data_IF_086249276485
#
_entry.id   IF_086249276485
#
_cell.length_a   1.000
_cell.length_b   1.000
_cell.length_c   1.000
_cell.angle_alpha   90.00
_cell.angle_beta   90.00
_cell.angle_gamma   90.00
#
_symmetry.space_group_name_H-M   'P 1'
#
loop_
_entity.id
_entity.type
_entity.pdbx_description
1 polymer ?
#
# COMPACT_ATOMS: atom_id res chain seq x y z
N UNK A 1 -33.00 65.16 -13.68
CA UNK A 1 -34.21 64.34 -14.12
C UNK A 1 -34.30 63.73 -13.42
N UNK A 2 -35.14 63.08 -12.81
CA UNK A 2 -35.34 61.97 -11.93
C UNK A 2 -35.86 60.92 -12.21
N UNK A 3 -35.40 59.58 -11.63
CA UNK A 3 -35.73 58.05 -12.28
C UNK A 3 -37.30 57.64 -12.64
N UNK A 4 -37.61 56.56 -13.11
CA UNK A 4 -38.59 55.54 -12.23
C UNK A 4 -37.95 53.99 -12.22
N UNK A 5 -38.26 53.23 -11.43
CA UNK A 5 -38.06 51.54 -10.86
C UNK A 5 -39.02 51.13 -11.71
N UNK A 6 -38.40 49.42 -11.80
CA UNK A 6 -38.48 48.08 -12.07
C UNK A 6 -39.58 47.65 -12.81
N UNK A 7 -39.71 46.16 -13.13
CA UNK A 7 -40.48 45.28 -12.07
C UNK A 7 -39.41 44.01 -12.15
N UNK A 8 -39.79 43.46 -11.01
CA UNK A 8 -39.13 41.78 -10.03
C UNK A 8 -40.41 41.18 -10.82
N UNK A 9 -40.16 40.24 -11.13
CA UNK A 9 -40.93 38.77 -10.96
C UNK A 9 -40.18 37.34 -10.62
N UNK A 10 -40.64 36.80 -9.38
CA UNK A 10 -40.30 35.50 -8.90
C UNK A 10 -41.37 34.53 -9.42
N UNK A 11 -40.42 33.52 -9.13
CA UNK A 11 -41.07 31.96 -8.85
C UNK A 11 -39.92 30.93 -8.73
N UNK A 12 -39.29 30.67 -7.95
CA UNK A 12 -38.82 29.61 -7.48
C UNK A 12 -39.49 28.04 -7.60
N UNK A 13 -38.55 27.19 -8.31
CA UNK A 13 -38.62 25.82 -8.04
C UNK A 13 -38.08 24.96 -8.71
N UNK A 14 -36.84 24.20 -8.07
CA UNK A 14 -36.22 23.10 -7.66
C UNK A 14 -35.53 22.66 -9.11
N UNK A 15 -34.27 22.35 -8.74
CA UNK A 15 -33.57 21.29 -8.53
C UNK A 15 -31.91 21.40 -8.22
N UNK A 16 -31.79 20.56 -7.60
CA UNK A 16 -30.24 20.34 -6.38
C UNK A 16 -29.53 19.83 -7.43
N UNK A 17 -28.69 20.38 -7.77
CA UNK A 17 -27.10 19.28 -7.62
C UNK A 17 -26.14 20.56 -8.17
N UNK A 18 -24.78 21.14 -7.32
CA UNK A 18 -23.98 20.16 -6.69
C UNK A 18 -22.66 20.26 -7.64
N UNK A 19 -21.83 21.85 -7.37
CA UNK A 19 -20.81 21.56 -7.50
C UNK A 19 -19.77 20.79 -8.21
N UNK A 20 -19.89 21.64 -9.69
CA UNK A 20 -18.68 20.68 -10.56
C UNK A 20 -17.53 21.30 -10.56
N UNK A 21 -16.61 21.06 -9.36
CA UNK A 21 -15.38 21.42 -8.68
C UNK A 21 -14.47 20.75 -9.60
N UNK A 22 -13.70 21.64 -10.43
CA UNK A 22 -12.52 21.39 -11.21
C UNK A 22 -11.61 21.23 -10.62
N UNK A 23 -11.10 19.92 -9.85
CA UNK A 23 -10.19 19.59 -9.00
C UNK A 23 -8.70 20.62 -9.27
N UNK A 24 -7.81 21.08 -8.96
CA UNK A 24 -7.12 21.93 -8.99
C UNK A 24 -5.90 20.80 -9.30
N UNK A 25 -5.28 20.37 -9.89
CA UNK A 25 -3.82 19.93 -10.04
C UNK A 25 -2.54 20.96 -9.35
N UNK A 26 -2.88 20.26 -8.17
CA UNK A 26 -1.68 21.18 -7.07
C UNK A 26 -0.53 20.79 -7.40
N UNK A 27 0.53 21.87 -7.97
CA UNK A 27 2.05 21.13 -8.28
C UNK A 27 2.58 20.70 -6.63
N UNK A 28 3.00 19.68 -7.28
CA UNK A 28 3.52 18.51 -5.81
C UNK A 28 4.78 19.83 -5.14
N UNK A 29 4.48 20.28 -3.81
CA UNK A 29 5.84 20.80 -3.61
C UNK A 29 6.86 20.42 -3.38
N UNK A 30 7.96 21.23 -3.68
CA UNK A 30 9.62 19.99 -3.34
C UNK A 30 9.67 18.82 -2.22
N UNK A 31 9.29 19.60 -0.63
CA UNK A 31 9.26 18.66 -0.16
C UNK A 31 8.07 17.03 -0.36
N UNK A 32 6.68 17.09 -0.98
CA UNK A 32 6.35 16.13 -1.28
C UNK A 32 7.17 14.89 -2.26
N UNK A 33 8.06 15.60 -3.21
CA UNK A 33 8.95 14.71 -3.66
C UNK A 33 9.79 14.31 -3.23
N UNK A 34 10.11 15.07 -2.54
CA UNK A 34 11.50 14.41 -1.55
C UNK A 34 10.91 13.39 -0.83
N UNK A 35 9.95 13.69 0.19
CA UNK A 35 9.18 12.76 0.97
C UNK A 35 9.30 11.34 0.28
N UNK A 36 8.62 11.13 -1.05
CA UNK A 36 8.44 10.03 -1.63
C UNK A 36 9.63 9.64 -2.37
N UNK A 37 10.74 10.17 -2.72
CA UNK A 37 12.00 9.42 -3.09
C UNK A 37 12.27 8.44 -1.68
N UNK A 38 12.53 9.58 -0.57
CA UNK A 38 12.83 8.54 0.59
C UNK A 38 11.96 7.40 0.81
N UNK A 39 10.41 7.33 0.70
CA UNK A 39 9.72 6.30 0.09
C UNK A 39 10.01 5.07 0.10
N UNK A 40 10.34 5.38 -1.45
CA UNK A 40 10.83 4.54 -2.84
C UNK A 40 11.88 3.97 -2.01
N UNK A 41 13.19 4.71 -1.85
CA UNK A 41 14.09 4.30 -1.21
C UNK A 41 14.56 3.45 -0.70
N UNK A 42 13.92 3.90 0.54
CA UNK A 42 13.60 2.88 1.94
C UNK A 42 13.00 1.45 1.21
N UNK A 43 12.23 1.48 1.45
CA UNK A 43 11.37 0.24 0.34
C UNK A 43 12.08 -0.35 -0.58
N UNK A 44 13.03 0.23 -1.31
CA UNK A 44 13.98 -0.55 -1.91
C UNK A 44 15.16 -1.49 -0.99
N UNK A 45 15.26 -0.63 -0.10
CA UNK A 45 16.57 -0.80 0.64
C UNK A 45 16.00 -2.12 1.52
N UNK A 46 14.87 -2.00 2.08
CA UNK A 46 13.91 -3.22 2.82
C UNK A 46 14.09 -4.49 1.80
N UNK A 47 13.44 -4.41 0.30
CA UNK A 47 13.28 -5.13 0.05
C UNK A 47 14.82 -5.98 -0.57
N UNK A 48 15.78 -5.12 -0.82
CA UNK A 48 17.24 -6.03 -0.36
C UNK A 48 17.37 -7.03 0.41
N UNK A 49 17.23 -6.44 1.78
CA UNK A 49 17.40 -7.10 2.62
C UNK A 49 16.34 -8.78 2.93
N UNK A 50 15.16 -8.62 2.28
CA UNK A 50 13.97 -9.23 2.53
C UNK A 50 14.36 -10.57 1.41
N UNK A 51 15.12 -9.43 -0.12
CA UNK A 51 15.58 -10.96 -1.26
C UNK A 51 16.68 -12.06 -0.62
N UNK A 52 17.69 -11.14 0.15
CA UNK A 52 18.48 -11.63 0.70
C UNK A 52 18.46 -12.98 2.29
N UNK A 53 17.23 -13.02 2.65
CA UNK A 53 16.42 -13.86 3.48
C UNK A 53 15.62 -14.38 2.77
N UNK A 54 15.03 -13.90 1.57
CA UNK A 54 14.52 -15.10 0.95
C UNK A 54 15.66 -15.98 0.27
N UNK A 55 16.67 -16.01 -0.09
CA UNK A 55 17.46 -16.70 -0.68
C UNK A 55 18.50 -17.75 0.45
N UNK A 56 18.55 -17.08 1.56
CA UNK A 56 18.91 -18.04 2.59
C UNK A 56 17.75 -19.08 3.11
N UNK A 57 16.57 -18.42 3.32
CA UNK A 57 15.39 -19.91 3.21
C UNK A 57 15.29 -20.74 2.26
N UNK A 58 15.57 -20.17 1.38
CA UNK A 58 15.23 -21.29 0.35
C UNK A 58 16.79 -22.39 0.08
N UNK A 59 17.77 -21.52 0.21
CA UNK A 59 19.16 -22.53 0.51
C UNK A 59 19.36 -23.31 1.30
N UNK A 60 18.35 -23.03 2.91
CA UNK A 60 17.74 -23.96 4.12
C UNK A 60 16.90 -25.07 3.67
N UNK A 61 16.06 -24.99 2.42
CA UNK A 61 15.27 -25.96 2.01
C UNK A 61 13.69 -25.33 2.88
N UNK A 62 13.64 -24.26 3.38
CA UNK A 62 12.54 -23.62 3.59
C UNK A 62 11.72 -23.19 2.60
N UNK A 63 12.00 -23.15 1.47
CA UNK A 63 11.15 -22.79 -0.01
C UNK A 63 10.26 -23.20 -0.29
N UNK A 64 9.40 -22.50 -1.12
CA UNK A 64 8.22 -23.55 -2.05
C UNK A 64 6.94 -22.78 -1.88
N UNK A 65 5.98 -23.66 -2.08
CA UNK A 65 4.58 -23.24 -2.04
C UNK A 65 4.15 -22.63 -1.26
N UNK A 66 3.57 -20.77 -1.39
CA UNK A 66 3.02 -19.93 -0.12
C UNK A 66 1.52 -20.18 -0.36
N UNK A 67 1.04 -20.53 -0.94
CA UNK A 67 -0.58 -21.38 -0.73
C UNK A 67 -1.10 -22.68 -1.85
N UNK A 68 -1.96 -23.62 -1.11
CA UNK A 68 -2.09 -24.63 -2.17
C UNK A 68 -2.78 -24.60 -3.61
N UNK A 69 -2.51 -23.41 -4.31
CA UNK A 69 -2.81 -23.33 -5.33
C UNK A 69 -1.43 -23.19 -6.12
N UNK A 70 -0.51 -22.74 -5.33
CA UNK A 70 0.65 -22.62 -6.03
C UNK A 70 1.17 -24.07 -6.12
N UNK A 71 1.04 -24.83 -4.80
CA UNK A 71 1.48 -26.06 -4.64
C UNK A 71 0.78 -27.01 -5.68
N UNK A 72 -0.53 -26.98 -6.03
CA UNK A 72 -0.94 -27.58 -7.41
C UNK A 72 -0.13 -27.60 -8.62
N UNK A 73 0.42 -26.00 -8.85
CA UNK A 73 0.64 -25.53 -10.07
C UNK A 73 2.57 -26.20 -10.23
N UNK A 74 3.09 -26.07 -8.52
CA UNK A 74 4.28 -26.62 -8.49
C UNK A 74 4.36 -28.07 -8.72
N UNK A 75 3.15 -29.02 -8.56
CA UNK A 75 2.89 -30.24 -8.76
C UNK A 75 2.81 -30.43 -10.14
N UNK A 76 1.98 -29.51 -11.12
CA UNK A 76 1.44 -29.91 -12.49
C UNK A 76 2.56 -29.49 -13.18
N UNK A 77 3.96 -28.73 -12.35
CA UNK A 77 5.32 -28.49 -13.02
C UNK A 77 6.29 -29.30 -13.24
N UNK A 78 6.08 -30.40 -12.39
CA UNK A 78 7.02 -31.55 -11.86
C UNK A 78 8.03 -30.62 -10.89
N UNK A 79 7.83 -30.05 -10.17
CA UNK A 79 8.91 -28.74 -9.43
C UNK A 79 8.89 -29.24 -8.00
N UNK A 80 9.48 -28.86 -7.22
CA UNK A 80 9.16 -29.48 -5.29
C UNK A 80 8.04 -28.77 -5.03
N UNK A 81 7.24 -29.45 -4.41
CA UNK A 81 5.57 -28.83 -4.20
C UNK A 81 5.60 -28.78 -2.84
N UNK A 82 6.71 -28.79 -1.83
CA UNK A 82 6.80 -28.82 -0.53
C UNK A 82 6.08 -27.37 -0.07
N UNK A 83 5.36 -27.52 0.90
CA UNK A 83 4.91 -25.80 1.67
C UNK A 83 5.87 -25.39 1.93
N UNK A 84 5.88 -24.00 1.90
CA UNK A 84 7.41 -23.01 2.52
C UNK A 84 6.73 -23.02 4.11
N UNK A 85 8.05 -22.68 4.84
CA UNK A 85 7.83 -22.14 6.27
C UNK A 85 7.13 -21.08 6.02
N UNK A 86 6.58 -21.06 7.63
CA UNK A 86 6.03 -19.47 7.76
C UNK A 86 6.88 -18.51 7.97
N UNK A 87 8.30 -18.84 7.83
CA UNK A 87 9.64 -17.59 7.93
C UNK A 87 9.61 -16.98 6.37
N UNK A 88 9.57 -18.07 5.60
CA UNK A 88 9.84 -17.85 3.78
C UNK A 88 8.45 -17.16 3.80
N UNK A 89 7.08 -17.49 3.63
CA UNK A 89 6.03 -16.45 3.39
C UNK A 89 6.15 -15.39 4.00
N UNK A 90 6.48 -14.98 5.31
CA UNK A 90 6.19 -13.59 6.49
C UNK A 90 7.13 -13.08 4.71
N UNK A 91 8.41 -13.03 4.78
CA UNK A 91 9.35 -12.69 4.45
C UNK A 91 8.63 -12.13 2.17
N UNK A 92 8.36 -13.12 2.27
CA UNK A 92 7.82 -13.28 0.53
C UNK A 92 6.91 -12.26 0.52
N UNK A 93 5.85 -12.12 1.41
CA UNK A 93 4.48 -10.78 1.89
C UNK A 93 4.95 -9.58 2.13
N UNK A 94 5.81 -9.26 2.77
CA UNK A 94 6.47 -7.97 2.91
C UNK A 94 6.80 -7.91 1.57
N UNK A 95 7.68 -8.58 0.63
CA UNK A 95 8.40 -8.07 -0.70
C UNK A 95 7.20 -7.89 -1.40
N UNK A 96 6.57 -8.51 -1.56
CA UNK A 96 5.12 -8.33 -2.62
C UNK A 96 4.32 -7.32 -2.33
N UNK A 97 4.60 -6.87 -0.90
CA UNK A 97 3.16 -5.89 -0.53
C UNK A 97 4.30 -4.26 -0.58
N UNK A 98 5.68 -4.17 -0.39
CA UNK A 98 6.38 -3.17 -0.96
C UNK A 98 6.20 -2.99 -2.65
N UNK A 99 6.45 -4.05 -3.60
CA UNK A 99 6.21 -4.17 -4.88
C UNK A 99 4.81 -3.47 -5.43
N UNK A 100 3.90 -4.27 -4.65
CA UNK A 100 2.31 -3.83 -5.01
C UNK A 100 1.83 -2.23 -4.94
N UNK A 101 2.68 -1.54 -4.19
CA UNK A 101 2.91 -0.03 -3.79
C UNK A 101 4.06 0.57 -4.72
N UNK A 102 4.89 -0.06 -5.03
CA UNK A 102 5.68 0.31 -6.13
C UNK A 102 5.72 0.40 -7.81
N UNK A 103 5.44 -0.53 -7.78
CA UNK A 103 4.55 -1.06 -9.35
C UNK A 103 3.92 -0.11 -9.71
N UNK A 104 2.74 0.23 -9.28
CA UNK A 104 2.18 1.50 -10.18
C UNK A 104 2.91 2.57 -10.66
N UNK A 105 3.56 3.08 -9.05
CA UNK A 105 4.24 4.52 -9.12
C UNK A 105 5.34 4.64 -10.42
N UNK A 106 5.77 3.32 -10.21
CA UNK A 106 6.89 3.40 -11.68
C UNK A 106 6.41 3.26 -13.06
N UNK A 107 5.12 3.06 -13.14
CA UNK A 107 3.89 3.07 -14.33
C UNK A 107 3.28 4.34 -14.68
N UNK A 108 3.75 5.34 -13.71
CA UNK A 108 2.98 6.43 -13.75
C UNK A 108 1.64 6.35 -13.50
N UNK A 109 0.99 5.41 -12.91
CA UNK A 109 -0.68 4.94 -12.51
C UNK A 109 -0.97 5.45 -11.07
N UNK A 110 -0.85 6.75 -10.90
CA UNK A 110 -1.22 7.05 -9.47
C UNK A 110 -2.85 6.62 -9.07
N UNK A 111 -3.38 6.21 -9.84
CA UNK A 111 -5.03 6.24 -9.56
C UNK A 111 -5.30 4.65 -8.95
N UNK A 112 -4.39 3.94 -9.30
CA UNK A 112 -3.73 2.06 -8.53
C UNK A 112 -2.92 2.25 -7.78
N UNK A 113 -2.03 2.95 -7.40
CA UNK A 113 -1.23 3.07 -6.12
C UNK A 113 -1.84 3.35 -5.13
N UNK A 114 -1.67 2.19 -4.04
CA UNK A 114 -2.08 2.11 -3.00
C UNK A 114 -2.10 3.21 -1.84
N UNK A 115 -2.35 3.66 -0.79
CA UNK A 115 -2.12 4.56 0.05
C UNK A 115 -0.55 4.59 0.73
N UNK A 116 -0.17 3.01 0.84
CA UNK A 116 1.32 2.37 1.28
C UNK A 116 1.16 1.16 1.35
N UNK A 117 2.74 0.37 1.96
CA UNK A 117 2.94 -1.06 1.37
C UNK A 117 1.58 -1.43 2.56
N UNK A 118 1.33 -2.94 2.64
CA UNK A 118 0.25 -3.63 3.36
C UNK A 118 1.37 -4.16 4.60
N UNK A 119 2.36 -3.70 4.83
CA UNK A 119 2.84 -4.26 5.98
C UNK A 119 4.04 -3.52 6.37
N UNK A 120 3.44 -2.90 8.03
CA UNK A 120 4.44 -1.92 8.29
C UNK A 120 5.05 -2.22 9.65
N UNK A 121 5.39 -3.44 9.89
CA UNK A 121 5.97 -4.18 10.53
C UNK A 121 6.98 -5.10 9.90
N UNK A 122 8.34 -5.35 10.77
CA UNK A 122 9.51 -6.51 10.17
C UNK A 122 8.80 -7.81 10.41
N UNK A 123 9.33 -9.04 9.59
CA UNK A 123 8.77 -10.08 9.27
C UNK A 123 9.55 -10.41 11.31
N UNK A 124 8.96 -11.44 11.96
CA UNK A 124 9.00 -11.65 13.57
C UNK A 124 10.15 -12.43 13.50
N UNK A 125 11.01 -12.99 12.78
CA UNK A 125 12.76 -13.68 12.59
C UNK A 125 13.46 -12.56 12.51
N UNK A 126 12.81 -11.08 11.80
CA UNK A 126 14.19 -10.53 11.83
C UNK A 126 14.07 -8.78 12.38
N UNK A 127 14.05 -9.17 13.88
CA UNK A 127 13.79 -7.51 14.30
C UNK A 127 14.95 -6.43 14.02
N UNK A 128 16.03 -7.07 13.90
CA UNK A 128 17.40 -6.51 13.25
C UNK A 128 16.48 -4.67 12.68
N UNK A 129 15.51 -5.33 11.76
CA UNK A 129 14.87 -4.23 10.92
C UNK A 129 13.83 -3.28 11.09
N UNK A 130 13.55 -3.63 12.67
CA UNK A 130 12.52 -2.75 12.96
C UNK A 130 13.20 -0.88 13.25
N UNK A 131 14.24 -0.63 13.28
CA UNK A 131 14.73 0.65 12.83
C UNK A 131 14.56 1.39 11.81
N UNK A 132 14.66 0.24 10.58
CA UNK A 132 14.06 0.81 9.26
C UNK A 132 12.77 0.89 8.90
N UNK A 133 11.85 -0.15 9.73
CA UNK A 133 10.43 -0.24 9.82
C UNK A 133 10.11 1.37 10.83
N UNK A 134 10.66 1.97 11.74
CA UNK A 134 10.15 2.97 12.02
C UNK A 134 10.27 4.67 11.17
N UNK A 135 11.39 4.08 11.13
CA UNK A 135 11.33 5.44 9.78
C UNK A 135 10.12 5.28 8.67
N UNK A 136 10.32 4.24 8.24
CA UNK A 136 9.40 3.56 7.56
C UNK A 136 7.71 4.14 7.67
N UNK A 137 7.64 3.89 8.68
CA UNK A 137 6.35 4.48 9.35
C UNK A 137 5.91 6.21 9.96
N UNK A 138 7.69 6.92 10.24
CA UNK A 138 7.44 8.15 9.90
C UNK A 138 7.50 8.86 8.75
N UNK A 139 7.72 8.18 7.40
CA UNK A 139 7.48 8.31 5.83
C UNK A 139 5.69 8.32 5.47
N UNK A 140 5.14 8.14 6.25
CA UNK A 140 3.88 7.72 6.25
C UNK A 140 2.76 7.55 7.48
N UNK A 141 2.49 8.69 8.13
CA UNK A 141 1.96 9.30 9.18
C UNK A 141 0.50 8.72 9.00
N UNK A 142 0.03 8.70 7.99
CA UNK A 142 -1.74 8.30 8.09
C UNK A 142 -1.37 6.98 7.34
N UNK A 143 -0.36 5.98 7.70
CA UNK A 143 -1.00 4.89 7.38
C UNK A 143 -0.06 4.02 7.97
N UNK A 144 -1.23 3.10 8.58
CA UNK A 144 -0.17 2.15 9.53
C UNK A 144 -0.20 0.07 9.04
N UNK A 145 -0.83 0.50 7.79
CA UNK A 145 0.02 -1.03 7.22
C UNK A 145 -2.22 -1.47 7.15
N UNK A 146 -2.21 -1.99 5.81
CA UNK A 146 -3.28 -3.47 6.28
C UNK A 146 -4.03 -3.92 6.90
N UNK A 147 -2.23 -4.62 7.60
CA UNK A 147 -2.10 -5.59 8.74
C UNK A 147 -2.78 -5.14 10.32
N UNK A 148 -2.86 -4.01 10.70
CA UNK A 148 -3.37 -3.40 11.59
C UNK A 148 -5.26 -2.88 11.40
N UNK A 149 -5.69 -3.15 9.93
CA UNK A 149 -6.82 -2.86 9.74
C UNK A 149 -7.75 -4.12 9.90
N UNK A 150 -6.97 -5.30 9.71
CA UNK A 150 -7.48 -6.87 9.84
C UNK A 150 -7.52 -6.83 11.13
N UNK A 151 -6.84 -6.97 11.81
CA UNK A 151 -6.64 -7.06 13.58
C UNK A 151 -8.03 -6.17 14.26
N UNK A 152 -7.75 -4.81 13.81
CA UNK A 152 -9.47 -3.53 14.07
C UNK A 152 -10.98 -4.70 13.92
N UNK A 153 -10.87 -5.02 12.53
CA UNK A 153 -12.60 -5.43 12.15
C UNK A 153 -12.48 -6.68 13.08
N UNK A 154 -11.28 -7.48 13.40
CA UNK A 154 -12.03 -8.74 13.91
C UNK A 154 -12.65 -8.62 15.39
N UNK A 155 -11.86 -7.44 16.09
CA UNK A 155 -12.06 -6.98 17.46
C UNK A 155 -13.38 -6.40 17.85
N UNK A 156 -14.36 -6.27 16.64
CA UNK A 156 -15.72 -5.86 17.23
C UNK A 156 -16.74 -6.95 17.62
N UNK A 157 -17.06 -6.86 18.95
CA UNK A 157 -18.42 -7.69 19.29
C UNK A 157 -19.42 -6.52 18.72
N UNK A 158 -20.50 -7.78 17.79
CA UNK A 158 -21.53 -6.95 17.77
C UNK A 158 -22.61 -6.61 18.79
N UNK A 159 -23.25 -5.53 18.66
CA UNK A 159 -24.34 -5.28 19.80
C UNK A 159 -25.44 -6.50 19.67
#
# INVERSE_FOLDING_TARGET
MAAPLLPQSPANRQQAAGVNAVSPNTPLTPGSQNREQQRITLLLELNLEMLQEVNRLQADGKGGAINPQQQAQLKAADQPSGMASDEYIQVLRRVQANLAYLMPKAQGDASKTPKGPAYMSPPPHMPQLQPRYDQLKDLFPDWQGLEHRVSQSSASPRP
#
